data_IF_238026321617
#
_entry.id   IF_238026321617
#
_cell.length_a   1.000
_cell.length_b   1.000
_cell.length_c   1.000
_cell.angle_alpha   90.00
_cell.angle_beta   90.00
_cell.angle_gamma   90.00
#
_symmetry.space_group_name_H-M   'P 1'
#
loop_
_entity.id
_entity.type
_entity.pdbx_description
1 polymer ?
#
# COMPACT_ATOMS: atom_id res chain seq x y z
N UNK A 1 19.58 22.10 -10.12
CA UNK A 1 19.28 22.98 -11.01
C UNK A 1 17.94 22.17 -11.52
N UNK A 2 16.93 22.72 -10.83
CA UNK A 2 15.62 22.71 -10.64
C UNK A 2 15.01 23.68 -11.64
N UNK A 3 14.19 23.07 -12.37
CA UNK A 3 13.69 24.00 -13.86
C UNK A 3 12.24 24.69 -13.34
N UNK A 4 12.33 26.46 -13.59
CA UNK A 4 11.24 27.00 -13.48
C UNK A 4 10.63 26.44 -14.82
N UNK A 5 9.00 26.91 -14.73
CA UNK A 5 7.68 27.38 -15.95
C UNK A 5 6.87 27.11 -15.21
N UNK A 6 5.40 28.05 -14.88
CA UNK A 6 5.04 29.47 -15.59
C UNK A 6 4.14 29.83 -14.57
N UNK A 7 3.67 31.04 -14.28
CA UNK A 7 3.40 32.42 -14.60
C UNK A 7 1.81 32.65 -15.27
N UNK A 8 0.80 32.78 -14.80
CA UNK A 8 0.54 34.34 -15.27
C UNK A 8 -0.38 34.47 -14.35
N UNK A 9 -1.01 36.28 -13.61
CA UNK A 9 -1.77 36.68 -13.63
C UNK A 9 -1.63 38.10 -13.44
N UNK A 10 -2.22 38.81 -14.25
CA UNK A 10 -1.90 40.64 -14.67
C UNK A 10 -3.18 41.11 -13.97
N UNK A 11 -3.22 42.27 -13.16
CA UNK A 11 -4.08 43.04 -13.68
C UNK A 11 -3.23 44.65 -13.31
N UNK A 12 -3.32 45.77 -14.24
CA UNK A 12 -2.37 46.53 -14.62
C UNK A 12 -3.57 47.72 -13.96
N UNK A 13 -3.38 48.46 -12.61
CA UNK A 13 -3.97 49.76 -12.51
C UNK A 13 -3.48 50.75 -13.27
N UNK A 14 -3.64 51.38 -14.24
CA UNK A 14 -3.58 52.73 -15.14
C UNK A 14 -4.35 53.83 -13.65
N UNK A 15 -4.01 54.40 -13.33
CA UNK A 15 -4.72 55.35 -12.53
C UNK A 15 -4.72 56.56 -13.79
N UNK A 16 -5.60 57.06 -14.16
CA UNK A 16 -5.61 58.45 -15.57
C UNK A 16 -6.08 59.54 -14.18
N UNK A 17 -5.05 60.13 -13.45
CA UNK A 17 -5.48 61.74 -13.12
C UNK A 17 -5.92 62.55 -14.18
N UNK A 18 -7.45 62.85 -15.03
CA UNK A 18 -7.58 64.30 -15.08
C UNK A 18 -8.09 65.28 -14.11
N UNK A 19 -7.05 66.14 -14.04
CA UNK A 19 -7.19 67.02 -13.23
C UNK A 19 -8.25 68.56 -14.03
N UNK A 20 -8.54 68.94 -12.86
CA UNK A 20 -9.38 70.77 -13.38
C UNK A 20 -9.49 71.41 -12.32
N UNK A 21 -8.33 72.32 -11.86
CA UNK A 21 -8.19 73.43 -11.22
C UNK A 21 -9.74 74.13 -11.27
N UNK A 22 -9.95 74.43 -9.89
CA UNK A 22 -11.00 75.71 -9.69
C UNK A 22 -10.50 76.02 -7.76
N UNK A 23 -10.17 77.69 -8.59
CA UNK A 23 -10.27 78.21 -7.00
C UNK A 23 -11.47 78.97 -6.89
N UNK A 24 -12.17 79.30 -5.13
CA UNK A 24 -12.42 80.02 -5.11
C UNK A 24 -13.95 80.24 -4.43
N UNK A 25 -14.13 80.56 -3.82
CA UNK A 25 -14.98 81.40 -2.78
C UNK A 25 -16.65 80.56 -2.18
N UNK A 26 -16.82 80.98 -1.10
CA UNK A 26 -17.61 80.15 0.06
C UNK A 26 -19.20 80.38 -0.08
N UNK A 27 -19.51 79.03 -0.04
CA UNK A 27 -21.30 79.28 0.34
C UNK A 27 -22.26 79.22 -0.69
N UNK A 28 -21.91 78.11 -1.50
CA UNK A 28 -23.09 77.53 -2.25
C UNK A 28 -23.08 76.10 -1.38
N UNK A 29 -24.65 75.26 -1.42
CA UNK A 29 -24.75 73.85 -1.20
C UNK A 29 -24.19 73.06 -2.06
N UNK A 30 -23.69 72.00 -0.94
CA UNK A 30 -22.88 70.91 -1.84
C UNK A 30 -23.55 70.34 -2.60
N UNK A 31 -23.91 70.43 -4.03
CA UNK A 31 -24.00 69.83 -5.14
C UNK A 31 -23.81 68.59 -5.52
N UNK A 32 -22.32 68.15 -5.19
CA UNK A 32 -22.01 66.53 -5.34
C UNK A 32 -20.71 66.59 -4.34
N UNK A 33 -20.62 65.23 -3.69
CA UNK A 33 -19.87 64.15 -3.78
C UNK A 33 -19.54 63.42 -4.25
N UNK A 34 -17.93 63.21 -4.03
CA UNK A 34 -16.88 61.65 -4.71
C UNK A 34 -16.21 61.05 -3.40
N UNK A 35 -16.53 59.36 -3.78
CA UNK A 35 -15.75 58.95 -2.68
C UNK A 35 -15.10 57.44 -3.66
N UNK A 36 -14.01 57.12 -3.33
CA UNK A 36 -13.53 56.11 -3.67
C UNK A 36 -13.36 54.96 -3.42
N UNK A 37 -14.03 53.46 -3.51
CA UNK A 37 -13.57 52.20 -2.76
C UNK A 37 -12.58 51.61 -4.08
N UNK A 38 -11.89 50.68 -2.96
CA UNK A 38 -10.96 49.83 -3.96
C UNK A 38 -11.43 48.43 -3.22
N UNK A 39 -11.26 47.34 -3.77
CA UNK A 39 -12.09 45.76 -3.39
C UNK A 39 -10.28 44.99 -3.76
N UNK A 40 -9.71 43.66 -3.27
CA UNK A 40 -8.77 43.14 -2.84
C UNK A 40 -9.44 41.61 -3.32
N UNK A 41 -9.14 40.70 -3.51
CA UNK A 41 -9.23 39.36 -3.70
C UNK A 41 -8.68 38.47 -2.57
N UNK A 42 -8.96 37.61 -1.96
CA UNK A 42 -8.69 36.91 -0.98
C UNK A 42 -7.77 35.71 -1.34
N UNK A 43 -7.76 35.57 -2.94
CA UNK A 43 -6.73 34.66 -2.90
C UNK A 43 -7.61 33.43 -3.84
N UNK A 44 -6.75 32.80 -3.55
CA UNK A 44 -7.45 31.18 -4.71
C UNK A 44 -6.20 29.83 -3.61
N UNK A 45 -7.09 28.87 -3.15
CA UNK A 45 -6.67 27.47 -3.35
C UNK A 45 -7.14 26.35 -4.14
N UNK A 46 -6.35 25.91 -4.45
CA UNK A 46 -6.05 24.47 -4.77
C UNK A 46 -7.03 23.40 -4.30
N UNK A 47 -8.01 22.88 -4.50
CA UNK A 47 -8.31 22.06 -4.03
C UNK A 47 -8.35 20.32 -4.53
N UNK A 48 -7.36 19.84 -5.55
CA UNK A 48 -6.64 18.93 -5.71
C UNK A 48 -5.39 18.38 -5.22
N UNK A 49 -5.77 17.71 -4.06
CA UNK A 49 -4.43 17.14 -3.73
C UNK A 49 -5.19 15.34 -3.98
N UNK A 50 -3.49 14.71 -4.70
CA UNK A 50 -3.30 14.01 -4.99
C UNK A 50 -2.73 12.91 -4.06
N UNK A 51 -2.92 11.94 -3.18
CA UNK A 51 -2.51 10.73 -2.62
C UNK A 51 -2.81 9.64 -3.05
N UNK A 52 -1.97 9.11 -3.34
CA UNK A 52 -2.52 7.39 -3.87
C UNK A 52 -0.71 6.56 -2.78
N UNK A 53 -1.79 5.26 -2.94
CA UNK A 53 -1.16 4.14 -1.81
C UNK A 53 -1.24 3.47 -3.27
N UNK A 54 -0.03 2.88 -4.06
CA UNK A 54 -0.14 1.68 -4.36
C UNK A 54 0.70 0.16 -3.84
N UNK A 55 0.08 -1.01 -3.98
CA UNK A 55 0.45 -2.33 -3.66
C UNK A 55 2.03 -2.20 -3.87
N UNK A 56 2.77 -2.04 -2.00
CA UNK A 56 4.12 -2.34 -2.12
C UNK A 56 4.03 -3.98 -1.93
N UNK A 57 5.67 -4.27 -2.62
CA UNK A 57 5.91 -5.86 -3.22
C UNK A 57 6.96 -5.50 -2.35
N UNK A 58 7.55 -6.10 -0.98
CA UNK A 58 8.30 -6.58 -0.54
C UNK A 58 9.27 -6.92 -1.01
N UNK A 59 10.68 -6.58 -0.72
CA UNK A 59 11.59 -7.29 -1.74
C UNK A 59 11.81 -8.77 -1.07
N UNK A 60 12.19 -9.79 -2.30
CA UNK A 60 11.66 -10.85 -2.36
C UNK A 60 10.31 -11.73 -2.35
N UNK A 61 9.41 -10.75 -2.18
CA UNK A 61 8.14 -11.10 -1.79
C UNK A 61 7.74 -11.60 -3.63
N UNK A 62 6.78 -12.45 -3.89
CA UNK A 62 6.41 -12.46 -5.40
C UNK A 62 5.29 -12.84 -5.18
N UNK A 63 4.10 -12.04 -5.28
CA UNK A 63 2.75 -12.32 -4.85
C UNK A 63 1.47 -12.76 -5.86
N UNK A 64 2.37 -13.05 -6.88
CA UNK A 64 1.43 -13.42 -8.05
C UNK A 64 2.86 -14.74 -8.69
N UNK A 65 3.32 -15.62 -8.02
CA UNK A 65 4.50 -16.54 -8.18
C UNK A 65 3.36 -17.50 -7.99
N UNK A 66 3.56 -18.78 -8.96
CA UNK A 66 2.33 -19.66 -8.98
C UNK A 66 3.01 -20.78 -9.23
N UNK A 67 2.35 -21.96 -9.12
CA UNK A 67 2.67 -23.87 -9.25
C UNK A 67 2.03 -24.29 -9.98
N UNK A 68 2.11 -24.74 -11.24
CA UNK A 68 1.08 -25.49 -11.91
C UNK A 68 1.46 -26.98 -11.70
N UNK A 69 0.09 -27.61 -11.70
CA UNK A 69 -0.16 -29.43 -11.12
C UNK A 69 -0.69 -29.96 -12.57
N UNK A 70 -0.57 -29.87 -13.78
CA UNK A 70 -1.47 -30.46 -14.75
C UNK A 70 -1.73 -32.00 -14.35
N UNK A 71 -0.92 -32.46 -14.28
CA UNK A 71 -1.19 -34.07 -14.02
C UNK A 71 -2.20 -34.61 -12.60
N UNK A 72 -2.43 -32.92 -11.87
CA UNK A 72 -2.57 -33.83 -10.26
C UNK A 72 -2.21 -34.68 -9.29
N UNK A 73 -0.83 -34.34 -9.85
CA UNK A 73 0.27 -35.35 -8.78
C UNK A 73 0.18 -34.88 -7.25
N UNK A 74 -0.27 -33.27 -6.48
CA UNK A 74 -0.66 -33.03 -5.69
C UNK A 74 -1.51 -33.71 -5.05
N UNK A 75 -2.74 -33.69 -5.62
CA UNK A 75 -3.71 -34.54 -5.21
C UNK A 75 -3.65 -36.13 -5.17
N UNK A 76 -3.28 -36.44 -5.64
CA UNK A 76 -2.92 -37.55 -6.11
C UNK A 76 -1.87 -38.47 -5.17
N UNK A 77 -0.88 -37.25 -4.66
CA UNK A 77 -0.06 -37.69 -3.12
C UNK A 77 -0.31 -37.53 -2.15
N UNK A 78 -1.34 -36.94 -1.70
CA UNK A 78 -1.53 -35.88 -0.23
C UNK A 78 -0.76 -35.04 -0.37
N UNK A 79 -0.19 -34.09 -1.25
CA UNK A 79 0.45 -33.33 -1.27
C UNK A 79 2.33 -33.94 -0.48
N UNK A 80 2.83 -34.99 -0.60
CA UNK A 80 3.45 -35.71 0.10
C UNK A 80 5.25 -35.41 0.04
N UNK A 81 5.11 -34.50 -1.56
CA UNK A 81 6.40 -33.56 -1.82
C UNK A 81 6.39 -32.36 -0.86
N UNK A 82 5.57 -31.83 -0.41
CA UNK A 82 5.31 -30.60 0.49
C UNK A 82 6.39 -30.75 2.03
N UNK A 83 5.92 -29.90 2.63
CA UNK A 83 6.28 -30.38 4.38
C UNK A 83 4.92 -30.66 4.87
N UNK A 84 5.10 -31.14 5.86
CA UNK A 84 3.92 -31.35 6.75
C UNK A 84 3.01 -30.07 7.02
N UNK A 85 1.92 -30.66 6.87
CA UNK A 85 0.58 -29.38 6.95
C UNK A 85 0.75 -28.63 5.78
N UNK A 86 1.60 -28.80 4.56
CA UNK A 86 0.96 -27.94 3.98
C UNK A 86 -0.28 -28.09 2.57
N UNK A 87 -1.12 -27.18 2.73
CA UNK A 87 -2.58 -27.02 2.62
C UNK A 87 -2.72 -26.92 1.34
N UNK A 88 -3.58 -27.61 0.40
CA UNK A 88 -4.15 -26.90 -1.13
C UNK A 88 -5.29 -26.95 -1.35
N UNK A 89 -6.06 -26.48 -2.34
CA UNK A 89 -7.56 -26.53 -2.11
C UNK A 89 -7.74 -28.40 -2.44
N UNK A 90 -8.88 -28.46 -2.47
CA UNK A 90 -9.53 -29.88 -2.41
C UNK A 90 -10.67 -30.01 -3.15
N UNK A 91 -11.31 -28.66 -3.15
CA UNK A 91 -12.62 -28.84 -3.75
C UNK A 91 -12.51 -27.32 -5.07
N UNK A 92 -12.83 -27.28 -6.07
CA UNK A 92 -12.58 -26.36 -7.14
C UNK A 92 -11.44 -26.39 -8.24
N UNK A 93 -10.81 -27.27 -7.83
CA UNK A 93 -9.37 -27.38 -7.92
C UNK A 93 -8.82 -27.19 -9.42
N UNK A 94 -8.05 -26.10 -9.98
CA UNK A 94 -7.97 -25.54 -11.04
C UNK A 94 -6.25 -25.94 -11.33
N UNK A 95 -5.85 -26.99 -10.21
CA UNK A 95 -4.34 -27.06 -11.13
C UNK A 95 -2.93 -25.99 -10.84
N UNK A 96 -4.02 -24.38 -10.37
CA UNK A 96 -2.47 -23.70 -10.21
C UNK A 96 -2.92 -23.17 -8.99
N UNK A 97 -1.51 -23.15 -8.53
CA UNK A 97 -1.75 -22.63 -6.50
C UNK A 97 -0.74 -21.33 -6.57
N UNK A 98 -1.26 -20.22 -5.79
CA UNK A 98 -0.91 -19.22 -5.52
C UNK A 98 -0.53 -19.50 -3.86
N UNK A 99 0.37 -19.21 -3.34
CA UNK A 99 1.05 -18.79 -2.35
C UNK A 99 -0.16 -18.20 -1.20
N UNK A 100 -1.26 -18.09 -0.41
CA UNK A 100 -1.57 -17.21 0.17
C UNK A 100 -1.27 -16.76 2.14
N UNK A 101 -0.61 -18.17 2.42
CA UNK A 101 -0.12 -17.65 3.66
C UNK A 101 1.04 -18.90 3.69
N UNK A 102 1.24 -19.18 5.05
CA UNK A 102 2.67 -19.58 5.18
C UNK A 102 2.16 -21.51 4.71
N UNK A 103 2.50 -22.21 4.04
CA UNK A 103 2.43 -23.56 3.49
C UNK A 103 0.77 -23.58 3.20
N UNK A 104 -0.04 -22.71 2.41
CA UNK A 104 -0.96 -22.95 2.26
C UNK A 104 -1.35 -22.11 0.36
N UNK A 105 -1.86 -22.98 -0.04
CA UNK A 105 -1.93 -22.75 -1.31
C UNK A 105 -3.57 -22.41 -1.75
N UNK A 106 -3.94 -21.61 -2.31
CA UNK A 106 -5.31 -21.30 -3.35
C UNK A 106 -5.21 -21.00 -4.75
N UNK A 107 -6.09 -21.24 -5.54
CA UNK A 107 -6.12 -21.10 -6.94
C UNK A 107 -6.33 -19.73 -7.07
N UNK A 108 -6.37 -18.79 -6.16
CA UNK A 108 -6.65 -17.15 -6.52
C UNK A 108 -4.87 -16.64 -5.55
N UNK A 109 -4.56 -15.65 -6.04
CA UNK A 109 -3.55 -15.10 -5.27
C UNK A 109 -4.27 -14.30 -4.03
N UNK A 110 -3.13 -13.96 -3.28
CA UNK A 110 -4.01 -12.68 -2.31
C UNK A 110 -4.48 -11.55 -2.79
N UNK A 111 -5.65 -11.02 -2.41
CA UNK A 111 -5.82 -9.55 -2.98
C UNK A 111 -4.96 -8.32 -2.45
N UNK A 112 -3.97 -7.75 -3.38
CA UNK A 112 -3.32 -6.43 -3.60
C UNK A 112 -4.50 -5.24 -3.47
N UNK A 113 -3.92 -3.93 -2.78
CA UNK A 113 -5.04 -2.73 -3.05
C UNK A 113 -4.58 -1.60 -3.74
N UNK A 114 -4.96 -0.74 -4.50
CA UNK A 114 -4.14 0.74 -5.00
C UNK A 114 -5.65 1.19 -4.55
N UNK A 115 -5.00 2.43 -3.65
CA UNK A 115 -5.99 3.01 -2.36
C UNK A 115 -6.17 4.46 -3.37
N UNK A 116 -7.09 4.87 -3.34
CA UNK A 116 -7.11 6.54 -3.87
C UNK A 116 -7.21 7.37 -2.17
N UNK A 117 -6.14 8.12 -2.06
CA UNK A 117 -6.41 8.81 -0.72
C UNK A 117 -6.54 10.15 -1.42
N UNK A 118 -7.04 10.59 -2.46
CA UNK A 118 -6.92 12.16 -3.30
C UNK A 118 -8.29 12.87 -2.64
N UNK A 119 -8.28 13.74 -3.04
CA UNK A 119 -9.32 14.84 -3.34
C UNK A 119 -10.33 14.40 -4.53
N UNK A 120 -9.67 14.28 -5.30
CA UNK A 120 -9.76 14.08 -6.97
C UNK A 120 -9.67 12.56 -7.39
N UNK A 121 -10.70 12.28 -8.41
CA UNK A 121 -10.84 10.93 -8.94
C UNK A 121 -9.24 10.91 -9.86
N UNK A 122 -8.93 9.52 -9.37
CA UNK A 122 -7.53 8.57 -10.62
C UNK A 122 -7.56 8.01 -11.19
N UNK A 123 -6.72 7.76 -12.27
CA UNK A 123 -7.09 6.47 -13.39
C UNK A 123 -5.38 5.48 -12.63
N UNK A 124 -6.27 4.56 -12.15
CA UNK A 124 -5.18 3.27 -12.09
C UNK A 124 -5.18 2.57 -13.29
N UNK A 125 -4.28 2.41 -13.60
CA UNK A 125 -3.36 1.86 -14.78
C UNK A 125 -2.67 0.10 -14.61
N UNK A 126 -3.25 -0.87 -14.37
CA UNK A 126 -2.03 -1.98 -14.10
C UNK A 126 -2.40 -2.50 -15.50
N UNK A 127 -0.79 -3.18 -15.88
CA UNK A 127 -0.32 -4.10 -16.93
C UNK A 127 0.02 -5.46 -16.74
N UNK A 128 -0.18 -6.30 -17.40
CA UNK A 128 0.32 -7.48 -17.34
C UNK A 128 0.51 -8.33 -18.57
N UNK A 129 1.85 -9.32 -18.68
CA UNK A 129 2.15 -10.22 -19.80
C UNK A 129 3.28 -11.49 -19.01
N UNK A 130 3.10 -12.28 -19.90
CA UNK A 130 4.46 -13.15 -19.42
C UNK A 130 5.32 -13.39 -20.23
N UNK A 131 6.55 -13.75 -19.43
CA UNK A 131 8.06 -13.57 -20.16
C UNK A 131 8.26 -14.83 -20.12
N UNK A 132 8.59 -15.80 -21.41
CA UNK A 132 8.84 -16.91 -21.47
C UNK A 132 10.26 -17.02 -20.87
N UNK A 133 10.06 -18.18 -20.27
CA UNK A 133 11.21 -18.11 -19.16
C UNK A 133 12.39 -19.40 -20.16
N UNK A 134 11.48 -20.29 -20.97
CA UNK A 134 12.27 -21.65 -21.22
C UNK A 134 11.07 -21.79 -22.82
N UNK A 135 12.10 -22.50 -23.96
CA UNK A 135 10.91 -23.10 -24.69
C UNK A 135 10.34 -24.04 -24.39
N UNK A 136 10.23 -24.74 -23.32
CA UNK A 136 9.37 -25.79 -22.77
C UNK A 136 7.96 -25.04 -21.82
N UNK A 137 7.96 -24.23 -21.82
CA UNK A 137 6.82 -23.54 -21.35
C UNK A 137 5.58 -23.95 -21.83
N UNK A 138 4.65 -24.07 -20.92
CA UNK A 138 3.10 -24.85 -21.25
C UNK A 138 2.43 -23.27 -22.28
N UNK A 139 2.20 -23.75 -23.40
CA UNK A 139 1.30 -22.83 -23.78
C UNK A 139 0.40 -22.02 -23.25
N UNK A 140 -0.21 -20.50 -23.53
CA UNK A 140 -1.37 -20.25 -22.55
C UNK A 140 -2.54 -20.34 -23.09
N UNK A 141 -3.41 -20.11 -22.66
CA UNK A 141 -5.30 -20.55 -23.30
C UNK A 141 -5.22 -19.11 -23.20
N UNK A 142 -6.35 -19.10 -24.26
CA UNK A 142 -6.82 -17.43 -24.66
C UNK A 142 -8.09 -16.87 -23.37
N UNK A 143 -8.46 -18.11 -22.90
CA UNK A 143 -9.66 -18.08 -22.27
C UNK A 143 -9.93 -18.77 -20.65
N UNK A 144 -10.45 -18.71 -19.49
CA UNK A 144 -10.71 -19.32 -18.58
C UNK A 144 -10.77 -21.23 -18.81
N UNK A 145 -11.45 -21.12 -19.81
CA UNK A 145 -11.78 -22.77 -20.57
C UNK A 145 -10.30 -23.61 -20.65
N UNK A 146 -9.90 -23.82 -20.07
CA UNK A 146 -8.07 -24.71 -20.12
C UNK A 146 -8.51 -26.21 -21.03
N UNK A 147 -7.80 -26.50 -21.55
CA UNK A 147 -8.05 -27.60 -22.68
C UNK A 147 -8.51 -29.04 -22.10
N UNK A 148 -9.68 -29.60 -22.41
CA UNK A 148 -9.84 -31.10 -21.70
C UNK A 148 -9.33 -32.03 -22.60
N UNK A 149 -8.57 -31.94 -23.72
CA UNK A 149 -7.85 -32.54 -24.86
C UNK A 149 -7.22 -32.17 -25.48
N UNK A 150 -6.04 -32.75 -25.96
CA UNK A 150 -5.29 -32.28 -27.13
C UNK A 150 -4.06 -31.34 -26.55
N UNK A 151 -3.52 -30.87 -27.19
CA UNK A 151 -2.51 -30.09 -26.31
C UNK A 151 -2.56 -29.36 -25.13
N UNK A 152 -1.78 -29.56 -24.07
CA UNK A 152 -1.97 -29.05 -22.26
C UNK A 152 -1.87 -27.48 -22.43
N UNK A 153 -2.48 -26.79 -21.58
CA UNK A 153 -2.25 -25.40 -22.14
C UNK A 153 -2.68 -24.56 -20.26
N UNK A 154 -2.07 -22.97 -20.03
CA UNK A 154 -1.85 -23.15 -19.41
C UNK A 154 -3.08 -21.55 -19.08
N UNK A 155 -4.23 -21.48 -18.32
CA UNK A 155 -4.83 -20.15 -17.80
C UNK A 155 -4.52 -19.16 -16.70
N UNK A 156 -4.09 -18.17 -16.99
CA UNK A 156 -3.75 -17.22 -16.15
C UNK A 156 -4.92 -15.65 -16.21
N UNK A 157 -5.33 -15.14 -15.38
CA UNK A 157 -6.11 -14.12 -15.61
C UNK A 157 -6.31 -13.30 -14.43
N UNK A 158 -5.85 -11.96 -14.86
CA UNK A 158 -5.71 -10.82 -14.12
C UNK A 158 -6.83 -10.50 -13.87
N UNK A 159 -7.09 -10.23 -12.53
CA UNK A 159 -8.52 -9.65 -11.84
C UNK A 159 -8.12 -8.24 -11.32
N UNK A 160 -8.93 -7.31 -11.84
CA UNK A 160 -8.96 -5.81 -11.33
C UNK A 160 -10.25 -5.39 -11.35
N UNK A 161 -11.05 -5.34 -9.63
CA UNK A 161 -12.16 -5.11 -9.61
C UNK A 161 -12.80 -6.32 -9.65
N UNK A 162 -13.71 -6.15 -11.01
CA UNK A 162 -14.78 -6.75 -11.31
C UNK A 162 -14.47 -7.51 -12.81
N UNK A 163 -13.34 -6.74 -13.36
CA UNK A 163 -13.20 -6.90 -14.49
C UNK A 163 -11.66 -8.32 -14.77
N UNK A 164 -11.48 -9.14 -15.49
CA UNK A 164 -10.60 -9.93 -15.30
C UNK A 164 -10.43 -10.13 -16.82
N UNK A 165 -8.72 -10.51 -17.03
CA UNK A 165 -8.07 -10.65 -18.62
C UNK A 165 -7.14 -11.38 -18.58
N UNK A 166 -7.53 -11.88 -19.37
CA UNK A 166 -6.43 -13.34 -19.90
C UNK A 166 -5.13 -12.94 -20.04
N UNK A 167 -4.21 -13.46 -19.25
CA UNK A 167 -3.08 -13.11 -20.03
C UNK A 167 -1.88 -13.76 -20.62
N UNK A 168 -1.51 -12.75 -21.53
CA UNK A 168 -1.00 -13.49 -23.09
C UNK A 168 0.93 -12.98 -23.02
N UNK A 169 1.61 -13.45 -23.79
CA UNK A 169 2.84 -13.04 -24.03
C UNK A 169 2.70 -11.22 -24.62
N UNK A 170 1.97 -10.59 -25.02
CA UNK A 170 1.29 -9.36 -25.41
C UNK A 170 0.87 -8.60 -24.23
N UNK A 171 1.09 -7.47 -23.82
CA UNK A 171 0.34 -6.82 -22.74
C UNK A 171 -0.49 -6.48 -23.05
N UNK A 172 -0.92 -7.08 -21.64
CA UNK A 172 -2.60 -6.59 -21.50
C UNK A 172 -2.63 -5.85 -20.55
N UNK A 173 -3.74 -4.82 -20.67
CA UNK A 173 -3.84 -3.23 -19.73
C UNK A 173 -5.53 -3.34 -19.44
N UNK A 174 -5.54 -2.42 -17.88
CA UNK A 174 -6.80 -2.53 -17.33
C UNK A 174 -6.94 -1.21 -17.06
N UNK A 175 -7.56 -0.26 -16.97
CA UNK A 175 -7.79 1.09 -16.73
C UNK A 175 -9.14 1.31 -15.52
N UNK A 176 -9.00 1.35 -14.73
CA UNK A 176 -10.09 1.98 -14.05
C UNK A 176 -9.87 3.24 -13.18
N UNK A 177 -10.98 4.06 -12.97
CA UNK A 177 -11.12 5.19 -12.04
C UNK A 177 -11.42 4.91 -10.92
N UNK A 178 -10.41 5.55 -9.87
CA UNK A 178 -10.72 5.27 -8.27
C UNK A 178 -11.34 6.95 -8.11
N UNK A 179 -12.71 7.03 -7.19
CA UNK A 179 -13.16 8.22 -6.85
C UNK A 179 -12.07 8.68 -6.01
N UNK A 180 -12.35 9.99 -5.54
CA UNK A 180 -11.54 10.86 -4.63
C UNK A 180 -12.59 10.83 -3.42
N UNK A 181 -12.01 11.66 -2.28
CA UNK A 181 -12.91 11.83 -1.55
C UNK A 181 -12.89 13.14 -0.85
N UNK A 182 -13.50 14.60 -1.41
CA UNK A 182 -12.98 15.31 -1.11
C UNK A 182 -13.42 16.20 0.27
N UNK A 183 -15.14 15.40 0.92
CA UNK A 183 -14.98 15.35 2.20
C UNK A 183 -14.29 15.13 3.25
N UNK A 184 -13.01 14.49 2.80
CA UNK A 184 -12.22 14.23 3.56
C UNK A 184 -11.11 15.57 3.82
N UNK A 185 -11.31 16.82 3.56
CA UNK A 185 -10.37 17.34 3.16
C UNK A 185 -11.16 18.80 3.77
N UNK A 186 -10.32 20.05 3.68
CA UNK A 186 -10.71 20.80 4.84
C UNK A 186 -9.79 22.46 4.25
N UNK A 187 -10.75 23.68 3.94
CA UNK A 187 -9.49 24.56 3.41
C UNK A 187 -9.17 25.26 5.24
N UNK A 188 -7.97 25.12 5.36
CA UNK A 188 -7.16 25.99 6.80
C UNK A 188 -6.28 26.92 6.60
N UNK A 189 -5.82 27.91 7.93
CA UNK A 189 -5.51 28.79 7.63
C UNK A 189 -4.19 28.16 8.17
N UNK A 190 -2.66 28.20 8.00
CA UNK A 190 -1.69 27.62 8.33
C UNK A 190 -0.99 29.19 8.17
N UNK A 191 0.20 29.24 9.96
CA UNK A 191 0.90 30.05 10.09
C UNK A 191 2.02 29.66 9.92
N UNK A 192 3.29 30.92 9.07
CA UNK A 192 5.06 30.24 8.84
C UNK A 192 5.42 30.73 10.47
N UNK A 193 6.13 29.64 10.62
CA UNK A 193 6.55 29.46 12.25
C UNK A 193 7.45 30.92 12.12
N UNK A 194 8.30 31.25 11.12
CA UNK A 194 9.69 32.13 10.71
C UNK A 194 8.81 33.67 10.68
N UNK A 195 8.12 33.14 9.81
CA UNK A 195 7.46 35.18 9.68
C UNK A 195 6.48 35.44 10.28
N UNK A 196 6.06 34.64 10.75
CA UNK A 196 4.16 34.97 11.20
C UNK A 196 3.30 35.52 10.44
N UNK A 197 3.25 34.72 9.13
CA UNK A 197 2.73 34.94 7.76
C UNK A 197 1.71 34.14 7.59
N UNK A 198 0.09 34.42 7.21
CA UNK A 198 -0.59 33.33 7.08
C UNK A 198 -1.34 33.09 5.93
N UNK A 199 -1.04 32.15 5.57
CA UNK A 199 -1.91 31.56 4.61
C UNK A 199 -2.95 30.37 3.95
N UNK A 200 -3.96 30.69 3.22
CA UNK A 200 -4.90 29.32 3.18
C UNK A 200 -4.23 27.98 2.69
N UNK A 201 -4.35 26.90 3.16
CA UNK A 201 -4.33 25.91 2.61
C UNK A 201 -5.33 24.56 2.40
N UNK A 202 -5.25 23.55 1.71
CA UNK A 202 -6.12 22.70 1.40
C UNK A 202 -5.42 21.42 2.25
N UNK A 203 -5.98 20.67 3.28
CA UNK A 203 -5.05 19.79 3.91
C UNK A 203 -5.85 18.48 4.58
N UNK A 204 -5.74 17.36 4.77
CA UNK A 204 -6.92 16.69 5.18
C UNK A 204 -7.14 16.76 6.30
N UNK A 205 -8.27 16.21 7.07
CA UNK A 205 -8.81 16.43 8.30
C UNK A 205 -7.93 14.86 8.99
N UNK A 206 -8.39 15.42 10.29
CA UNK A 206 -7.68 14.73 11.26
C UNK A 206 -8.81 13.25 11.43
N UNK A 207 -10.21 13.66 11.45
CA UNK A 207 -11.10 13.12 11.07
C UNK A 207 -11.60 12.22 9.84
N UNK A 208 -10.32 12.07 9.04
CA UNK A 208 -10.64 11.57 7.09
C UNK A 208 -10.85 10.29 7.48
N UNK A 209 -12.04 9.55 6.69
CA UNK A 209 -12.07 8.64 7.16
C UNK A 209 -12.62 7.99 5.85
N UNK A 210 -12.53 6.55 5.80
CA UNK A 210 -13.33 5.67 4.11
C UNK A 210 -12.77 6.31 3.09
N UNK A 211 -11.84 5.93 2.59
CA UNK A 211 -11.06 5.97 1.59
C UNK A 211 -11.46 4.95 0.50
N UNK A 212 -11.08 5.30 -0.62
CA UNK A 212 -11.56 4.44 -2.05
C UNK A 212 -10.61 3.19 -2.68
N UNK A 213 -10.72 1.98 -2.68
CA UNK A 213 -9.70 1.16 -2.96
C UNK A 213 -10.32 0.01 -4.15
N UNK A 214 -9.22 -0.22 -5.08
CA UNK A 214 -9.41 -1.12 -6.31
C UNK A 214 -8.81 -2.13 -5.88
N UNK A 215 -9.41 -3.65 -5.82
CA UNK A 215 -8.48 -4.34 -5.11
C UNK A 215 -8.12 -5.26 -7.05
N UNK A 216 -6.65 -6.17 -6.70
CA UNK A 216 -5.79 -6.74 -7.87
C UNK A 216 -5.88 -8.07 -7.21
N UNK A 217 -5.86 -8.49 -7.87
CA UNK A 217 -5.52 -10.34 -7.70
C UNK A 217 -5.26 -10.94 -8.83
N UNK A 218 -4.17 -12.10 -9.01
CA UNK A 218 -4.82 -13.56 -9.93
C UNK A 218 -5.33 -14.86 -9.67
N UNK A 219 -5.88 -14.64 -10.62
CA UNK A 219 -6.68 -16.83 -10.50
C UNK A 219 -5.82 -17.67 -11.98
N UNK A 220 -5.87 -18.69 -11.81
CA UNK A 220 -5.46 -19.09 -12.58
C UNK A 220 -6.12 -21.06 -12.82
N UNK A 221 -6.10 -22.04 -13.90
CA UNK A 221 -6.49 -23.11 -14.32
C UNK A 221 -4.89 -23.52 -15.09
N UNK A 222 -5.02 -25.17 -15.30
CA UNK A 222 -4.07 -25.63 -16.12
C UNK A 222 -4.93 -26.95 -16.28
N UNK A 223 -5.04 -27.45 -18.13
CA UNK A 223 -5.63 -28.46 -18.55
C UNK A 223 -4.92 -29.86 -17.09
N UNK A 224 -5.70 -30.64 -17.26
CA UNK A 224 -5.38 -31.82 -16.51
C UNK A 224 -5.33 -32.92 -17.76
N UNK A 225 -4.35 -33.12 -18.09
CA UNK A 225 -3.56 -33.81 -19.55
C UNK A 225 -2.06 -33.79 -18.96
N UNK A 226 -1.61 -35.01 -19.65
CA UNK A 226 -0.17 -35.57 -19.61
C UNK A 226 0.70 -34.23 -20.11
N UNK A 227 1.81 -34.07 -19.73
CA UNK A 227 2.64 -33.13 -19.79
C UNK A 227 3.98 -33.97 -20.29
N UNK A 228 5.25 -33.45 -21.03
CA UNK A 228 6.55 -33.52 -21.03
C UNK A 228 7.24 -33.03 -19.62
N UNK A 229 7.80 -34.16 -19.45
CA UNK A 229 8.81 -33.89 -18.15
C UNK A 229 9.70 -33.00 -17.89
N UNK A 230 9.96 -32.35 -18.85
CA UNK A 230 10.91 -30.77 -18.55
C UNK A 230 9.55 -29.55 -18.86
N UNK A 231 8.61 -29.87 -18.59
CA UNK A 231 7.94 -28.61 -18.84
C UNK A 231 8.02 -27.63 -17.97
N UNK A 232 8.24 -26.48 -18.54
CA UNK A 232 7.74 -25.32 -17.70
C UNK A 232 6.92 -24.26 -17.46
N UNK A 233 6.57 -23.42 -16.87
CA UNK A 233 5.58 -22.53 -16.76
C UNK A 233 6.50 -21.00 -17.45
N UNK A 234 5.59 -19.73 -18.09
CA UNK A 234 6.45 -18.63 -18.03
C UNK A 234 6.33 -17.53 -16.73
N UNK A 235 6.68 -16.72 -16.62
CA UNK A 235 7.09 -15.51 -15.73
C UNK A 235 6.05 -14.37 -15.97
N UNK A 236 5.13 -14.15 -14.90
CA UNK A 236 4.02 -13.45 -14.98
C UNK A 236 4.58 -11.89 -14.33
N UNK A 237 4.70 -10.73 -15.22
CA UNK A 237 4.73 -8.87 -14.85
C UNK A 237 3.69 -8.45 -14.90
N UNK A 238 3.44 -8.01 -13.70
CA UNK A 238 2.55 -7.32 -13.35
C UNK A 238 3.12 -5.81 -13.03
N UNK A 239 2.25 -4.36 -13.40
CA UNK A 239 3.04 -3.54 -13.28
C UNK A 239 1.85 -2.60 -12.99
N UNK A 240 1.71 -1.49 -12.27
CA UNK A 240 0.67 -0.54 -12.42
C UNK A 240 1.21 0.68 -12.04
N UNK A 241 0.22 1.85 -12.21
CA UNK A 241 1.04 3.27 -12.13
C UNK A 241 -0.59 3.75 -11.95
N UNK A 242 -0.34 5.35 -11.51
CA UNK A 242 -2.08 5.84 -11.47
C UNK A 242 -1.69 7.36 -12.29
N UNK A 243 -2.51 8.42 -12.63
CA UNK A 243 -2.76 9.33 -13.22
C UNK A 243 -3.89 10.33 -12.63
N UNK A 244 -3.93 11.72 -12.37
CA UNK A 244 -4.86 12.14 -11.99
C UNK A 244 -6.09 11.61 -12.92
N UNK A 245 -7.63 11.75 -12.99
CA UNK A 245 -8.37 11.15 -13.89
C UNK A 245 -9.22 12.71 -14.62
N UNK A 246 -9.10 12.35 -15.54
CA UNK A 246 -9.99 13.69 -16.82
C UNK A 246 -10.65 14.01 -15.29
N UNK A 247 -11.35 15.68 -15.65
CA UNK A 247 -11.99 15.98 -14.97
C UNK A 247 -13.62 15.32 -15.05
N UNK A 248 -14.69 15.25 -14.16
CA UNK A 248 -15.71 14.74 -15.02
C UNK A 248 -15.83 13.11 -15.10
N UNK A 249 -14.88 12.22 -15.11
CA UNK A 249 -14.73 11.31 -15.10
C UNK A 249 -15.24 10.32 -14.16
N UNK A 250 -16.29 9.58 -14.68
CA UNK A 250 -16.61 8.31 -14.04
C UNK A 250 -15.86 7.70 -13.49
N UNK A 251 -16.43 7.23 -11.93
CA UNK A 251 -15.50 6.48 -10.97
C UNK A 251 -16.42 5.02 -11.49
N UNK A 252 -15.64 4.04 -11.30
CA UNK A 252 -15.90 2.43 -11.61
C UNK A 252 -16.50 2.11 -9.98
N UNK A 253 -17.86 1.17 -10.73
CA UNK A 253 -18.33 0.74 -9.46
C UNK A 253 -18.03 -0.56 -8.61
N UNK A 254 -16.95 -1.20 -8.79
CA UNK A 254 -16.06 -2.11 -8.36
C UNK A 254 -15.14 -1.67 -7.64
N UNK A 255 -14.96 -0.30 -7.16
CA UNK A 255 -14.34 0.33 -6.19
C UNK A 255 -14.65 -0.24 -4.61
N UNK A 256 -13.81 -0.58 -3.91
CA UNK A 256 -14.40 -1.25 -2.81
C UNK A 256 -13.93 0.31 -1.87
N UNK A 257 -14.52 0.29 -0.56
CA UNK A 257 -14.05 1.14 0.73
C UNK A 257 -12.56 0.22 1.39
N UNK A 258 -11.86 1.30 1.53
CA UNK A 258 -10.69 0.88 2.20
C UNK A 258 -10.98 1.01 4.02
N UNK A 259 -11.30 -0.13 4.31
CA UNK A 259 -10.81 -0.48 5.81
C UNK A 259 -8.93 -0.04 5.91
N UNK A 260 -8.83 0.76 7.23
CA UNK A 260 -7.69 1.18 7.39
C UNK A 260 -6.47 -0.57 7.97
N UNK A 261 -5.86 -1.14 7.85
CA UNK A 261 -5.48 -1.92 8.51
C UNK A 261 -4.37 -1.57 9.16
N UNK A 262 -4.22 -2.44 10.43
CA UNK A 262 -3.25 -1.95 11.44
C UNK A 262 -2.12 -2.68 11.26
N UNK A 263 -1.03 -1.88 11.05
CA UNK A 263 0.34 -2.73 11.03
C UNK A 263 0.47 -3.22 12.08
N UNK A 264 1.89 -4.50 12.42
CA UNK A 264 2.32 -4.63 13.66
C UNK A 264 2.53 -3.21 14.90
N UNK A 265 2.37 -3.36 15.75
CA UNK A 265 3.32 -2.80 16.95
C UNK A 265 3.07 -3.11 18.01
N UNK A 266 3.46 -2.55 19.14
CA UNK A 266 3.91 -2.42 20.30
C UNK A 266 3.70 -1.30 21.12
N UNK A 267 2.43 -1.53 21.93
CA UNK A 267 2.17 0.30 22.40
C UNK A 267 3.06 0.55 23.68
N UNK A 268 3.79 -0.11 24.33
CA UNK A 268 4.30 -0.32 25.79
C UNK A 268 5.92 -0.68 25.09
N UNK A 269 7.04 0.46 25.11
CA UNK A 269 8.18 0.49 24.66
C UNK A 269 9.05 0.73 25.83
N UNK A 270 8.92 0.60 27.14
CA UNK A 270 9.65 0.21 28.28
C UNK A 270 9.60 -0.73 28.94
N UNK A 271 10.01 -1.60 29.84
CA UNK A 271 10.08 -2.76 30.55
C UNK A 271 11.36 -2.56 31.75
N UNK A 272 10.87 -2.90 32.96
CA UNK A 272 11.46 -3.09 33.86
C UNK A 272 12.07 -4.67 33.54
N UNK A 273 13.14 -5.35 34.43
CA UNK A 273 13.59 -6.70 34.00
C UNK A 273 14.79 -6.59 35.88
N UNK A 274 14.16 -7.75 36.10
CA UNK A 274 14.68 -8.19 37.22
C UNK A 274 15.65 -9.85 37.25
N UNK A 275 16.10 -10.37 38.49
CA UNK A 275 16.52 -11.62 38.37
C UNK A 275 15.42 -12.40 38.35
N UNK A 276 15.60 -13.53 38.24
CA UNK A 276 14.62 -14.53 37.55
C UNK A 276 13.39 -14.91 36.99
N UNK A 277 13.31 -13.54 36.09
CA UNK A 277 12.11 -13.39 36.05
C UNK A 277 12.18 -12.69 34.48
N UNK A 278 11.23 -13.29 33.59
CA UNK A 278 10.57 -12.91 32.41
C UNK A 278 9.92 -12.21 31.94
N UNK A 279 10.47 -11.20 30.92
CA UNK A 279 9.68 -9.61 30.71
C UNK A 279 9.09 -10.16 29.35
N UNK A 280 7.48 -10.16 29.88
CA UNK A 280 6.20 -9.98 28.79
C UNK A 280 6.10 -8.77 27.91
N UNK A 281 6.06 -8.96 27.00
CA UNK A 281 5.51 -7.66 25.85
C UNK A 281 4.32 -8.00 25.02
N UNK A 282 3.12 -6.97 25.37
CA UNK A 282 2.04 -7.23 24.26
C UNK A 282 2.52 -6.73 23.17
N UNK A 283 2.43 -7.20 22.05
CA UNK A 283 2.53 -7.46 20.65
C UNK A 283 1.32 -7.11 19.53
N UNK A 284 0.86 -6.30 18.90
CA UNK A 284 -0.31 -6.46 17.71
C UNK A 284 0.12 -6.67 17.08
N UNK A 285 0.03 -8.14 16.49
CA UNK A 285 0.52 -8.23 15.32
C UNK A 285 -0.32 -7.75 14.04
N UNK A 286 -0.99 -6.63 13.85
CA UNK A 286 -1.69 -5.73 12.99
C UNK A 286 -3.02 -6.76 12.58
N UNK A 287 -3.59 -6.34 11.22
CA UNK A 287 -4.65 -7.12 10.81
C UNK A 287 -4.67 -7.03 9.56
N UNK A 288 -5.54 -7.87 8.41
CA UNK A 288 -5.66 -8.08 7.11
C UNK A 288 -4.26 -8.53 6.65
N UNK A 289 -3.89 -7.54 4.97
CA UNK A 289 -2.63 -7.39 4.85
C UNK A 289 -1.37 -7.34 5.13
N UNK A 290 -1.69 -6.50 6.39
CA UNK A 290 -0.28 -6.34 7.12
C UNK A 290 -0.11 -6.78 8.39
N UNK A 291 -1.10 -7.82 8.56
CA UNK A 291 -0.43 -8.99 9.37
C UNK A 291 0.75 -9.36 9.32
N UNK A 292 1.40 -9.60 10.60
CA UNK A 292 2.41 -10.44 11.00
C UNK A 292 2.23 -11.66 11.78
N UNK A 293 2.75 -13.27 11.19
CA UNK A 293 2.56 -14.31 11.79
C UNK A 293 3.65 -14.37 13.40
N UNK A 294 4.67 -13.84 13.07
CA UNK A 294 5.82 -13.92 13.80
C UNK A 294 6.46 -12.40 13.26
N UNK A 295 8.01 -12.69 14.31
CA UNK A 295 8.56 -12.02 14.24
C UNK A 295 10.51 -12.51 13.67
N UNK A 296 10.72 -11.36 12.64
CA UNK A 296 11.96 -11.97 11.79
C UNK A 296 13.17 -11.91 12.49
N UNK A 297 13.09 -11.46 13.07
CA UNK A 297 14.34 -10.88 14.43
C UNK A 297 14.30 -9.79 15.24
N UNK A 298 15.18 -10.04 16.55
CA UNK A 298 15.51 -9.22 17.51
C UNK A 298 16.72 -8.68 17.64
N UNK A 299 16.65 -7.38 17.54
CA UNK A 299 18.18 -7.26 17.33
C UNK A 299 18.34 -6.01 18.55
N UNK A 300 19.66 -5.78 18.85
CA UNK A 300 20.50 -4.76 19.64
C UNK A 300 21.58 -4.38 19.20
N UNK A 301 22.09 -3.13 20.18
CA UNK A 301 23.18 -2.54 19.88
C UNK A 301 23.42 -1.77 18.95
N UNK A 302 22.10 -1.20 18.16
CA UNK A 302 22.06 -0.34 16.45
C UNK A 302 22.10 -1.84 15.45
N UNK A 303 21.37 -2.63 15.90
CA UNK A 303 21.44 -3.43 15.17
C UNK A 303 22.69 -4.47 14.87
N UNK A 304 23.69 -4.24 15.62
CA UNK A 304 25.11 -4.81 15.40
C UNK A 304 25.11 -6.12 16.22
N UNK A 305 24.02 -6.95 16.50
CA UNK A 305 23.69 -8.21 17.46
C UNK A 305 22.13 -8.44 17.30
N UNK A 306 22.03 -9.81 17.19
CA UNK A 306 20.92 -10.40 17.32
C UNK A 306 20.40 -11.42 18.02
N UNK A 307 19.40 -11.28 18.44
CA UNK A 307 18.87 -12.05 19.68
C UNK A 307 18.61 -13.46 19.28
N UNK A 308 19.43 -14.50 19.53
CA UNK A 308 19.24 -15.94 19.45
C UNK A 308 17.58 -16.09 19.62
N UNK A 309 17.08 -16.81 18.87
CA UNK A 309 15.78 -17.82 19.13
C UNK A 309 15.87 -17.97 19.90
N UNK A 310 15.94 -19.16 20.79
CA UNK A 310 16.23 -19.60 22.28
C UNK A 310 15.93 -18.97 23.48
N UNK A 311 16.37 -17.46 23.23
CA UNK A 311 15.88 -16.91 24.09
C UNK A 311 14.79 -15.95 24.38
N UNK A 312 14.13 -16.17 23.14
CA UNK A 312 12.41 -15.58 23.36
C UNK A 312 11.73 -16.48 22.53
N UNK A 313 9.72 -16.15 23.28
CA UNK A 313 9.17 -16.73 22.08
C UNK A 313 7.30 -15.56 21.97
N UNK A 314 7.27 -15.79 20.86
CA UNK A 314 5.81 -15.56 20.53
C UNK A 314 4.33 -16.07 20.93
N UNK A 315 3.86 -15.81 21.79
CA UNK A 315 2.52 -17.08 21.54
C UNK A 315 1.36 -15.88 21.46
N UNK A 316 0.34 -15.79 21.29
CA UNK A 316 -1.44 -15.13 21.89
C UNK A 316 -0.84 -13.56 22.13
N UNK A 317 -0.29 -12.67 21.00
CA UNK A 317 -0.43 -11.91 20.70
C UNK A 317 0.83 -11.23 22.18
N UNK A 318 1.58 -12.31 22.71
CA UNK A 318 3.30 -11.93 23.76
C UNK A 318 4.03 -12.26 23.29
N UNK A 319 5.05 -11.23 23.04
CA UNK A 319 6.16 -11.86 22.90
C UNK A 319 7.52 -11.60 24.51
N UNK A 320 7.66 -13.07 24.75
CA UNK A 320 8.37 -13.17 26.28
C UNK A 320 9.86 -13.45 26.15
N UNK A 321 11.08 -12.88 26.53
CA UNK A 321 12.06 -12.46 26.87
C UNK A 321 12.06 -13.33 28.13
N UNK A 322 12.88 -14.20 27.51
CA UNK A 322 13.53 -15.65 29.20
C UNK A 322 14.03 -15.35 29.30
N UNK A 323 13.75 -15.51 30.99
CA UNK A 323 14.39 -15.10 32.20
C UNK A 323 15.73 -15.57 31.99
N UNK A 324 15.91 -16.56 32.04
CA UNK A 324 17.39 -17.24 31.55
C UNK A 324 18.41 -15.72 30.57
N UNK A 325 17.65 -15.74 29.61
CA UNK A 325 18.34 -14.25 28.90
C UNK A 325 18.47 -12.79 30.15
N UNK A 326 17.55 -12.59 31.20
CA UNK A 326 17.60 -11.46 31.84
C UNK A 326 18.46 -12.04 32.65
N UNK A 327 18.94 -13.22 33.51
CA UNK A 327 19.95 -13.52 33.79
C UNK A 327 21.25 -13.13 33.62
N UNK A 328 21.58 -13.25 32.15
CA UNK A 328 22.75 -12.93 31.27
C UNK A 328 22.78 -11.94 31.65
N UNK A 329 21.61 -11.01 31.21
CA UNK A 329 21.73 -9.21 30.92
C UNK A 329 22.38 -8.91 32.80
N UNK A 330 21.91 -9.25 33.39
CA UNK A 330 22.65 -8.55 35.05
C UNK A 330 23.60 -8.90 35.14
N UNK A 331 24.10 -10.21 34.78
CA UNK A 331 25.54 -10.81 34.74
C UNK A 331 26.40 -10.66 34.34
N UNK A 332 26.21 -9.17 32.89
CA UNK A 332 27.08 -8.71 32.42
C UNK A 332 26.94 -7.23 32.70
N UNK A 333 26.19 -6.91 34.17
CA UNK A 333 25.68 -5.29 34.03
C UNK A 333 25.00 -4.33 33.36
N UNK A 334 24.51 -5.10 32.66
CA UNK A 334 23.76 -4.30 31.77
C UNK A 334 22.10 -3.49 32.61
N UNK A 335 22.39 -1.85 32.35
CA UNK A 335 21.54 -1.49 33.25
C UNK A 335 20.47 -1.06 32.25
N UNK A 336 20.54 -0.84 31.06
CA UNK A 336 19.42 -0.40 29.91
C UNK A 336 19.79 -1.01 28.14
N UNK A 337 18.89 -1.63 28.03
CA UNK A 337 19.34 -2.39 26.48
C UNK A 337 17.93 -1.53 25.44
N UNK A 338 18.32 -0.98 23.96
CA UNK A 338 17.12 -1.13 23.48
C UNK A 338 17.28 -2.50 22.29
N UNK A 339 16.25 -2.87 22.29
CA UNK A 339 15.74 -3.81 21.70
C UNK A 339 14.83 -3.61 19.86
N UNK A 340 15.47 -3.63 18.73
CA UNK A 340 14.69 -3.32 17.36
C UNK A 340 13.81 -4.54 17.11
N UNK A 341 12.43 -5.08 17.29
CA UNK A 341 11.96 -6.25 17.06
C UNK A 341 11.38 -6.00 15.35
N UNK A 342 11.70 -6.66 14.54
CA UNK A 342 10.87 -6.86 13.22
C UNK A 342 10.26 -7.66 13.09
N UNK A 343 9.13 -7.41 12.24
CA UNK A 343 8.29 -7.96 12.35
C UNK A 343 7.89 -9.31 10.83
N UNK A 344 7.01 -9.81 10.61
CA UNK A 344 7.59 -11.35 9.12
C UNK A 344 6.54 -10.80 8.66
N UNK A 345 6.00 -9.41 8.94
CA UNK A 345 4.58 -8.78 8.32
C UNK A 345 5.82 -8.70 6.71
N UNK A 346 4.76 -8.32 5.34
CA UNK A 346 5.12 -7.77 4.20
C UNK A 346 6.14 -6.41 4.33
N UNK A 347 5.79 -5.65 4.89
CA UNK A 347 6.57 -4.21 5.46
C UNK A 347 7.57 -4.55 5.98
N UNK A 348 7.81 -5.51 6.39
CA UNK A 348 8.79 -6.02 7.86
C UNK A 348 9.14 -4.60 8.99
N UNK A 349 8.09 -4.20 9.63
CA UNK A 349 7.55 -3.52 10.47
C UNK A 349 8.58 -3.74 11.55
N UNK A 350 9.11 -2.81 12.75
CA UNK A 350 9.97 -2.71 13.38
C UNK A 350 9.06 -1.77 14.62
N UNK A 351 9.28 -2.23 15.39
CA UNK A 351 8.99 -1.22 17.02
C UNK A 351 10.42 -1.55 17.68
N UNK A 352 10.56 -0.74 18.83
CA UNK A 352 11.39 -0.46 19.07
C UNK A 352 11.02 -0.68 20.74
N UNK A 353 11.80 -1.42 21.76
CA UNK A 353 11.24 -1.92 23.29
C UNK A 353 12.77 -1.67 23.89
N UNK A 354 12.67 -0.61 25.13
CA UNK A 354 14.13 -0.77 26.20
C UNK A 354 13.44 -1.76 27.21
N UNK A 355 14.59 -2.40 27.71
CA UNK A 355 14.17 -3.07 28.80
C UNK A 355 15.20 -2.55 30.00
N UNK A 356 14.93 -1.91 30.95
CA UNK A 356 15.87 -1.23 31.98
C UNK A 356 16.19 -2.38 33.38
N UNK A 357 16.92 -2.23 33.92
CA UNK A 357 17.26 -2.66 35.46
C UNK A 357 16.04 -2.40 36.24
N UNK A 358 15.76 -3.05 36.79
CA UNK A 358 15.05 -2.82 38.49
C UNK A 358 15.77 -1.82 39.07
#
# INVERSE_FOLDING_TARGET
MRKTKRMLAVALAATMVFGSSLTAFANEPVTSGETNGSGTSEGHVEKELINVVLPTVPSGSTPFAYTMDPERLIQETDAAKYAEGTVFPEEDDTGVYFLTAENTYANSSNTLQAINKSSCAITLTVKVKTTQNTAKDIALATSSTVATTGTPNLYLGLKVGDETKVVSAEEQTVTKNIAGVPSNFEVAVQTNAETGAKSYVYQEKASATTWKAMNLSMEGAVSNLAVESDTTAPTVNVTWSYAKATDGAEAATDAVDYTAQSAPAIATTTYTFSQDHAVEIDVNLGAGNKAATGITSITYNNGSSTLDTSKYSLADGKLTISAAYINDLIAYNVTDRAYVITFNDSDATTATVTLSAE
#
